data_IF_775352809146
#
_entry.id   IF_775352809146
#
_cell.length_a   1.000
_cell.length_b   1.000
_cell.length_c   1.000
_cell.angle_alpha   90.00
_cell.angle_beta   90.00
_cell.angle_gamma   90.00
#
_symmetry.space_group_name_H-M   'P 1'
#
loop_
_entity.id
_entity.type
_entity.pdbx_description
1 polymer ?
#
# COMPACT_ATOMS: atom_id res chain seq x y z
N UNK A 1 10.76 53.80 -41.28
CA UNK A 1 9.62 52.57 -41.03
C UNK A 1 10.68 51.20 -40.79
N UNK A 2 10.74 51.14 -39.42
CA UNK A 2 11.20 49.85 -38.53
C UNK A 2 10.59 49.33 -38.20
N UNK A 3 10.09 48.10 -38.49
CA UNK A 3 9.43 46.95 -37.55
C UNK A 3 10.20 46.12 -36.67
N UNK A 4 9.75 46.06 -35.23
CA UNK A 4 10.31 45.34 -34.47
C UNK A 4 9.40 44.15 -34.06
N UNK A 5 9.62 43.25 -34.81
CA UNK A 5 9.19 41.48 -33.97
C UNK A 5 10.00 41.15 -32.79
N UNK A 6 8.84 41.86 -31.63
CA UNK A 6 9.36 40.76 -30.41
C UNK A 6 8.81 39.43 -30.38
N UNK A 7 9.71 38.74 -30.53
CA UNK A 7 9.29 36.96 -30.60
C UNK A 7 8.86 36.62 -28.74
N UNK A 8 8.05 36.75 -28.43
CA UNK A 8 7.65 36.53 -27.04
C UNK A 8 7.87 34.49 -27.08
N UNK A 9 9.42 34.52 -26.31
CA UNK A 9 9.17 32.70 -25.81
C UNK A 9 8.04 32.64 -24.38
N UNK A 10 7.39 32.05 -25.09
CA UNK A 10 6.49 31.32 -24.09
C UNK A 10 7.07 29.72 -23.54
N UNK A 11 8.16 30.67 -22.68
CA UNK A 11 8.58 28.63 -21.73
C UNK A 11 7.22 28.38 -20.64
N UNK A 12 7.29 27.09 -21.79
CA UNK A 12 6.40 26.28 -21.34
C UNK A 12 6.83 25.82 -19.72
N UNK A 13 7.03 26.29 -19.06
CA UNK A 13 6.71 24.95 -17.66
C UNK A 13 6.22 23.83 -17.74
N UNK A 14 7.23 22.88 -17.45
CA UNK A 14 6.22 21.79 -17.96
C UNK A 14 6.08 21.76 -16.05
N UNK A 15 4.85 21.78 -15.60
CA UNK A 15 4.83 21.17 -14.40
C UNK A 15 4.75 19.70 -14.42
N UNK A 16 6.60 19.50 -13.60
CA UNK A 16 6.02 17.79 -13.73
C UNK A 16 5.37 17.93 -12.21
N UNK A 17 4.28 17.34 -12.83
CA UNK A 17 3.39 17.03 -11.64
C UNK A 17 3.83 15.71 -11.01
N UNK A 18 4.52 15.69 -10.00
CA UNK A 18 4.85 14.98 -8.93
C UNK A 18 3.55 13.85 -8.22
N UNK A 19 2.90 13.06 -8.84
CA UNK A 19 2.11 11.69 -8.30
C UNK A 19 2.60 11.20 -7.23
N UNK A 20 2.82 11.41 -6.11
CA UNK A 20 3.27 10.57 -5.03
C UNK A 20 2.27 9.89 -4.31
N UNK A 21 2.57 8.26 -4.10
CA UNK A 21 1.97 6.89 -3.75
C UNK A 21 1.57 7.45 -2.22
N UNK A 22 1.42 8.27 -1.52
CA UNK A 22 0.76 8.76 -0.21
C UNK A 22 -0.03 7.64 0.40
N UNK A 23 0.11 7.35 1.85
CA UNK A 23 -0.92 7.28 2.91
C UNK A 23 -1.72 8.18 2.93
N UNK A 24 -2.96 8.41 2.61
CA UNK A 24 -4.35 9.01 3.20
C UNK A 24 -4.80 8.87 4.02
N UNK A 25 -5.25 7.58 4.52
CA UNK A 25 -6.32 6.44 5.83
C UNK A 25 -5.16 6.07 6.01
N UNK A 26 -5.11 5.97 7.34
CA UNK A 26 -4.96 6.58 8.16
C UNK A 26 -4.67 8.07 7.72
N UNK A 27 -4.70 9.11 8.50
CA UNK A 27 -4.46 10.29 8.25
C UNK A 27 -2.13 10.35 8.29
N UNK A 28 -1.93 10.32 7.16
CA UNK A 28 -0.59 10.86 7.28
C UNK A 28 -0.26 12.07 7.84
N UNK A 29 1.01 11.82 8.36
CA UNK A 29 2.02 13.37 9.08
C UNK A 29 1.92 14.27 7.49
N UNK A 30 2.09 13.17 6.53
CA UNK A 30 2.19 13.76 5.06
C UNK A 30 1.05 14.95 4.41
N UNK A 31 0.09 14.76 5.05
CA UNK A 31 -1.03 14.95 4.59
C UNK A 31 -1.87 14.75 3.41
N UNK A 32 -1.69 13.25 3.16
CA UNK A 32 -2.21 12.38 1.45
C UNK A 32 -1.62 12.97 0.45
N UNK A 33 -1.20 13.62 0.32
CA UNK A 33 -0.18 14.42 -1.13
C UNK A 33 1.48 14.47 -1.35
N UNK A 34 2.04 14.66 -0.02
CA UNK A 34 3.19 14.33 -0.03
C UNK A 34 4.07 13.33 0.05
N UNK A 35 5.15 12.42 -0.74
CA UNK A 35 5.64 11.41 -0.52
C UNK A 35 6.91 11.82 -0.07
N UNK A 36 7.87 11.15 0.86
CA UNK A 36 9.34 11.09 0.88
C UNK A 36 10.23 9.92 -0.74
N UNK A 37 10.56 10.03 -1.38
CA UNK A 37 11.07 9.02 -2.26
C UNK A 37 12.36 8.40 -1.06
N UNK A 38 12.28 7.18 -0.98
CA UNK A 38 13.71 6.59 -0.26
C UNK A 38 14.18 5.56 -1.30
N UNK A 39 14.94 6.78 -2.31
CA UNK A 39 15.95 5.44 -3.25
C UNK A 39 16.68 4.42 -2.89
N UNK A 40 17.08 5.21 -1.02
CA UNK A 40 18.58 4.10 -0.53
C UNK A 40 17.93 3.54 0.29
N UNK A 41 16.53 3.22 0.47
CA UNK A 41 15.99 2.61 1.95
C UNK A 41 17.03 2.03 2.91
N UNK A 42 16.99 3.40 3.39
CA UNK A 42 17.51 3.95 4.77
C UNK A 42 16.60 4.87 5.60
N UNK A 43 15.19 5.08 5.37
CA UNK A 43 14.18 5.75 5.95
C UNK A 43 13.66 5.66 6.58
N UNK A 44 13.38 5.77 8.04
CA UNK A 44 12.16 5.32 8.75
C UNK A 44 11.12 6.08 8.27
N UNK A 45 10.38 7.55 8.64
CA UNK A 45 8.95 8.27 8.06
C UNK A 45 9.12 8.92 7.32
N UNK A 46 8.88 9.21 6.33
CA UNK A 46 9.14 10.20 5.49
C UNK A 46 9.40 11.85 5.81
N UNK A 47 7.93 12.15 7.12
CA UNK A 47 8.32 13.23 7.63
C UNK A 47 8.18 13.20 8.92
N UNK A 48 9.66 13.62 9.71
CA UNK A 48 9.42 13.38 11.39
C UNK A 48 8.80 14.18 12.26
N UNK A 49 8.53 13.83 13.36
CA UNK A 49 7.81 14.27 14.08
C UNK A 49 6.38 14.32 14.11
N UNK A 50 5.43 14.30 15.31
CA UNK A 50 3.84 14.02 15.41
C UNK A 50 3.05 14.58 14.55
N UNK A 51 1.85 14.06 13.76
CA UNK A 51 0.77 14.48 13.09
C UNK A 51 -0.55 14.04 13.15
N UNK A 52 -1.81 13.76 12.65
CA UNK A 52 -2.88 13.72 13.66
C UNK A 52 -2.89 12.54 14.20
N UNK A 53 -3.64 11.81 15.20
CA UNK A 53 -4.04 10.32 16.02
C UNK A 53 -5.28 10.07 15.06
N UNK A 54 -5.00 8.87 14.52
CA UNK A 54 -6.45 8.36 14.56
C UNK A 54 -6.39 6.70 15.67
N UNK A 55 -7.85 7.40 15.88
CA UNK A 55 -8.24 6.13 17.47
C UNK A 55 -8.47 5.15 16.79
N UNK A 56 -8.14 3.91 17.33
CA UNK A 56 -8.23 2.53 16.49
C UNK A 56 -8.03 1.73 17.94
N UNK A 57 -8.49 0.05 17.55
CA UNK A 57 -8.78 -0.55 18.62
C UNK A 57 -8.07 -1.58 18.58
N UNK A 58 -7.00 -2.47 19.24
CA UNK A 58 -6.49 -3.44 19.15
C UNK A 58 -7.44 -4.91 18.77
N UNK A 59 -6.52 -5.67 17.67
CA UNK A 59 -7.51 -6.86 16.80
C UNK A 59 -8.20 -6.09 15.75
N UNK A 60 -9.14 -4.79 15.96
CA UNK A 60 -9.39 -4.38 14.88
C UNK A 60 -9.36 -3.98 13.56
N UNK A 61 -10.07 -4.48 12.48
CA UNK A 61 -9.71 -4.18 10.72
C UNK A 61 -9.75 -2.39 10.82
N UNK A 62 -8.67 -1.94 10.30
CA UNK A 62 -9.46 -0.41 9.74
C UNK A 62 -9.03 -0.07 8.10
N UNK A 63 -9.65 0.95 7.57
CA UNK A 63 -9.93 1.05 6.46
C UNK A 63 -8.11 1.45 6.21
N UNK A 64 -7.65 1.42 4.86
CA UNK A 64 -5.96 1.87 4.53
C UNK A 64 -6.78 2.46 3.26
N UNK A 65 -6.38 3.51 2.31
CA UNK A 65 -6.16 4.24 1.50
C UNK A 65 -5.35 5.00 0.72
N UNK A 66 -4.97 4.53 -0.05
CA UNK A 66 -3.75 5.58 -1.04
C UNK A 66 -4.04 5.78 -2.09
N UNK A 67 -3.22 7.11 -2.95
CA UNK A 67 -3.77 6.81 -4.51
C UNK A 67 -2.64 5.92 -5.66
N UNK A 68 -3.16 5.53 -6.61
CA UNK A 68 -3.07 4.53 -7.52
C UNK A 68 -1.85 5.13 -8.25
N UNK A 69 -2.37 6.57 -8.79
CA UNK A 69 -1.62 7.29 -9.66
C UNK A 69 -1.35 6.30 -11.15
N UNK A 70 -0.29 6.50 -11.84
CA UNK A 70 0.33 5.80 -13.00
C UNK A 70 1.00 4.54 -12.72
N UNK A 71 1.01 4.02 -11.47
CA UNK A 71 1.60 3.05 -11.44
C UNK A 71 1.26 1.44 -11.27
N UNK A 72 2.11 0.70 -11.63
CA UNK A 72 1.46 -0.86 -11.51
C UNK A 72 2.52 -1.72 -10.75
N UNK A 73 1.56 -2.43 -10.19
CA UNK A 73 2.29 -3.94 -9.34
C UNK A 73 2.91 -2.69 -8.25
N UNK A 74 3.44 -4.13 -7.73
CA UNK A 74 4.45 -4.05 -6.12
C UNK A 74 3.58 -4.39 -4.87
N UNK A 75 4.15 -4.13 -3.70
CA UNK A 75 3.42 -4.43 -2.63
C UNK A 75 3.17 -3.08 -1.74
N UNK A 76 2.46 -3.34 -0.67
CA UNK A 76 2.73 -2.45 0.49
C UNK A 76 2.98 -3.56 1.94
N UNK A 77 4.09 -2.85 2.51
CA UNK A 77 4.57 -3.44 3.61
C UNK A 77 3.66 -2.46 4.76
N UNK A 78 2.98 -3.06 6.05
CA UNK A 78 2.84 -2.48 7.12
C UNK A 78 3.70 -2.90 8.27
N UNK A 79 4.38 -2.03 8.66
CA UNK A 79 4.94 -1.85 10.61
C UNK A 79 4.50 -0.65 11.23
N UNK A 80 4.36 -1.62 12.81
CA UNK A 80 4.11 -0.43 13.59
C UNK A 80 4.88 -0.56 14.86
N UNK A 81 5.46 0.97 15.01
CA UNK A 81 6.40 1.04 16.62
C UNK A 81 5.73 1.62 17.65
N UNK A 82 5.81 1.47 18.79
CA UNK A 82 5.51 2.35 20.04
C UNK A 82 6.15 3.78 19.77
N UNK A 83 5.41 4.52 20.16
CA UNK A 83 5.70 5.99 20.32
C UNK A 83 6.80 6.11 21.36
N UNK A 84 7.51 7.24 20.96
CA UNK A 84 8.91 7.08 22.29
C UNK A 84 10.11 6.11 21.81
N UNK A 85 9.99 4.85 21.01
CA UNK A 85 10.89 4.25 19.86
C UNK A 85 11.48 4.89 18.72
N UNK A 86 12.67 4.98 18.76
CA UNK A 86 13.46 5.28 17.65
C UNK A 86 12.77 4.97 16.04
N UNK A 87 12.00 6.30 15.73
CA UNK A 87 11.38 5.61 14.09
C UNK A 87 12.37 5.91 13.42
N UNK A 88 13.37 4.74 12.84
CA UNK A 88 14.52 4.28 11.98
C UNK A 88 13.62 3.23 10.96
N UNK A 89 14.40 2.60 10.26
CA UNK A 89 14.22 2.18 9.26
C UNK A 89 14.25 0.49 9.86
N UNK A 90 15.21 0.35 10.63
CA UNK A 90 15.57 -0.93 11.41
C UNK A 90 14.05 -1.34 12.86
N UNK A 91 13.97 -0.36 13.10
CA UNK A 91 12.65 -0.42 14.21
C UNK A 91 11.62 -1.01 13.05
N UNK A 92 11.48 -0.19 12.22
CA UNK A 92 10.28 -0.66 11.66
C UNK A 92 10.20 -1.99 10.17
N UNK A 93 11.49 -2.87 10.10
CA UNK A 93 11.79 -3.81 9.60
C UNK A 93 11.87 -4.80 10.32
N UNK A 94 11.98 -4.36 11.87
CA UNK A 94 11.55 -5.50 13.03
C UNK A 94 10.27 -5.70 13.38
N UNK A 95 9.32 -4.42 13.42
CA UNK A 95 8.21 -4.97 13.44
C UNK A 95 6.88 -4.42 12.55
N UNK A 96 7.27 -5.12 11.36
CA UNK A 96 6.27 -5.69 10.29
C UNK A 96 5.04 -6.77 10.47
N UNK A 97 4.07 -5.97 10.27
CA UNK A 97 2.84 -7.35 10.88
C UNK A 97 1.92 -7.28 9.60
N UNK A 98 1.89 -6.84 8.41
CA UNK A 98 0.89 -7.25 7.78
C UNK A 98 1.55 -6.60 5.73
N UNK A 99 1.42 -7.12 5.13
CA UNK A 99 1.46 -6.94 3.68
C UNK A 99 0.35 -7.26 3.02
N UNK A 100 0.05 -6.30 2.00
CA UNK A 100 -0.97 -6.51 0.81
C UNK A 100 -0.12 -6.05 -0.29
N UNK A 101 -1.09 -6.90 -1.48
CA UNK A 101 -0.87 -6.07 -3.15
C UNK A 101 -1.01 -4.51 -3.27
N UNK A 102 -0.20 -3.74 -3.84
CA UNK A 102 -0.18 -2.35 -3.73
C UNK A 102 -1.56 -2.30 -4.23
N UNK A 103 -2.05 -2.60 -5.87
CA UNK A 103 -3.04 -2.48 -6.00
C UNK A 103 -4.67 -3.51 -5.67
N UNK A 104 -4.46 -2.93 -4.26
CA UNK A 104 -5.71 -4.19 -3.64
C UNK A 104 -7.22 -2.87 -3.67
N UNK A 105 -8.48 -3.27 -2.90
CA UNK A 105 -9.37 -2.35 -3.22
C UNK A 105 -10.02 -2.68 -4.35
N UNK A 106 -11.78 -2.85 -3.98
CA UNK A 106 -12.36 -2.81 -5.28
C UNK A 106 -12.69 -1.71 -6.56
N UNK A 107 -11.88 -0.35 -6.03
CA UNK A 107 -12.05 0.89 -6.66
C UNK A 107 -10.44 0.77 -7.28
N UNK A 108 -9.39 -0.16 -6.48
CA UNK A 108 -8.67 0.24 -7.15
C UNK A 108 -8.26 -0.26 -8.96
N UNK A 109 -9.09 0.65 -9.92
CA UNK A 109 -9.20 0.14 -10.68
C UNK A 109 -9.16 1.82 -11.92
N UNK A 110 -8.41 1.37 -12.80
CA UNK A 110 -8.88 2.53 -13.90
C UNK A 110 -10.08 2.59 -14.02
N UNK A 111 -10.53 4.07 -14.50
CA UNK A 111 -11.89 4.50 -14.87
C UNK A 111 -12.28 4.46 -16.58
N UNK A 112 -11.50 3.58 -17.57
CA UNK A 112 -11.40 4.23 -18.78
C UNK A 112 -12.33 3.40 -19.78
N UNK A 113 -13.21 2.32 -19.58
CA UNK A 113 -13.79 1.07 -19.58
C UNK A 113 -13.37 0.61 -21.04
N UNK A 114 -11.99 0.19 -20.57
CA UNK A 114 -11.04 -0.64 -21.88
C UNK A 114 -10.70 -1.79 -21.14
N UNK A 115 -10.63 -3.25 -21.92
CA UNK A 115 -10.12 -4.61 -21.78
C UNK A 115 -8.89 -4.62 -20.45
N UNK A 116 -8.97 -4.91 -19.69
CA UNK A 116 -7.84 -5.68 -18.77
C UNK A 116 -6.90 -5.89 -19.37
N UNK A 117 -5.83 -5.33 -19.14
CA UNK A 117 -4.15 -5.71 -19.37
C UNK A 117 -3.56 -5.22 -18.29
N UNK A 118 -2.60 -6.08 -18.09
CA UNK A 118 -1.44 -5.86 -16.83
C UNK A 118 -0.73 -4.41 -17.21
N UNK A 119 -0.79 -3.77 -18.52
CA UNK A 119 -0.11 -2.30 -18.68
C UNK A 119 -0.67 -1.57 -19.32
N UNK A 120 -1.95 -1.26 -19.84
CA UNK A 120 -2.86 -0.22 -20.09
C UNK A 120 -3.33 0.88 -19.04
N UNK A 121 -2.70 0.27 -17.72
CA UNK A 121 -3.46 1.05 -16.92
C UNK A 121 -2.69 2.54 -16.00
N UNK A 122 -1.09 2.42 -16.35
CA UNK A 122 -0.41 3.52 -16.30
C UNK A 122 -0.82 4.97 -16.78
N UNK A 123 -1.49 4.58 -17.88
CA UNK A 123 -2.25 5.86 -18.21
C UNK A 123 -3.65 5.77 -18.55
N UNK A 124 -4.31 5.94 -17.59
CA UNK A 124 -5.49 5.59 -17.28
C UNK A 124 -6.37 7.20 -17.29
N UNK A 125 -5.81 8.16 -18.08
CA UNK A 125 -6.07 9.07 -18.21
C UNK A 125 -6.54 9.89 -16.52
N UNK A 126 -6.48 9.57 -15.81
CA UNK A 126 -7.17 10.27 -14.44
C UNK A 126 -6.27 11.15 -13.85
N UNK A 127 -6.25 12.38 -13.20
CA UNK A 127 -5.53 13.38 -12.56
C UNK A 127 -4.95 12.53 -11.50
N UNK A 128 -3.78 13.50 -10.95
CA UNK A 128 -3.37 12.56 -9.71
C UNK A 128 -4.28 12.73 -8.63
N UNK A 129 -4.79 11.49 -7.35
CA UNK A 129 -5.27 11.59 -6.46
C UNK A 129 -6.71 11.28 -6.79
N UNK A 130 -6.77 10.49 -7.96
CA UNK A 130 -8.29 10.62 -8.20
C UNK A 130 -9.08 8.74 -7.92
N UNK A 131 -8.11 7.71 -7.80
CA UNK A 131 -8.14 6.31 -8.14
C UNK A 131 -7.84 6.35 -6.38
N UNK A 132 -8.42 5.42 -6.40
CA UNK A 132 -8.15 5.52 -4.44
C UNK A 132 -7.75 3.87 -4.29
N UNK A 133 -6.29 2.86 -4.19
CA UNK A 133 -6.55 2.17 -3.65
C UNK A 133 -6.40 1.60 -2.14
N UNK A 134 -6.31 0.14 -1.50
CA UNK A 134 -6.16 -0.33 -0.27
C UNK A 134 -7.87 -0.45 -0.24
N UNK A 135 -7.67 -1.39 0.83
CA UNK A 135 -8.81 -2.01 1.68
C UNK A 135 -9.01 -1.93 2.91
N UNK A 136 -8.21 -2.64 3.79
CA UNK A 136 -8.47 -2.54 5.31
C UNK A 136 -7.01 -3.35 5.54
N UNK A 137 -6.58 -2.86 6.93
CA UNK A 137 -5.74 -4.09 7.69
C UNK A 137 -6.13 -4.46 8.89
N UNK A 138 -5.26 -5.36 9.72
CA UNK A 138 -6.16 -5.85 10.99
C UNK A 138 -4.95 -5.10 11.77
N UNK A 139 -5.60 -3.93 13.00
CA UNK A 139 -4.17 -4.08 13.60
C UNK A 139 -3.97 -5.28 14.57
N UNK A 140 -2.89 -5.31 14.96
CA UNK A 140 -2.19 -6.51 15.86
C UNK A 140 -3.08 -6.91 17.58
N UNK A 141 -3.35 -7.22 17.39
CA UNK A 141 -4.41 -7.81 18.97
C UNK A 141 -3.17 -7.91 20.12
N UNK A 142 -2.20 -8.28 20.01
CA UNK A 142 -0.90 -8.26 21.41
C UNK A 142 -0.55 -6.70 21.38
N UNK A 143 -0.73 -5.84 20.48
CA UNK A 143 -0.32 -4.47 20.91
C UNK A 143 -1.21 -4.18 22.34
N UNK A 144 -0.51 -3.41 23.29
CA UNK A 144 -0.83 -3.15 24.51
C UNK A 144 -1.63 -1.33 24.17
N UNK A 145 -2.49 -1.15 25.07
CA UNK A 145 -2.74 -0.01 25.24
C UNK A 145 -1.52 1.53 25.00
N UNK A 146 -1.82 2.37 24.02
CA UNK A 146 -1.19 3.99 23.92
C UNK A 146 -0.78 4.18 22.48
N UNK A 147 -0.02 5.13 22.73
CA UNK A 147 0.36 5.67 21.16
C UNK A 147 1.19 5.04 20.32
N UNK A 148 0.68 4.97 19.05
CA UNK A 148 1.99 3.78 18.29
C UNK A 148 2.24 4.91 17.10
N UNK A 149 3.14 4.85 15.93
CA UNK A 149 3.30 4.99 14.52
C UNK A 149 3.46 3.98 13.86
N UNK A 150 2.50 3.83 12.86
CA UNK A 150 2.47 2.99 11.55
C UNK A 150 2.82 3.77 10.60
N UNK A 151 3.68 2.93 9.65
CA UNK A 151 4.35 3.20 8.62
C UNK A 151 3.89 2.17 7.49
N UNK A 152 3.22 3.09 6.50
CA UNK A 152 3.41 2.48 5.06
C UNK A 152 4.38 2.67 4.42
N UNK A 153 4.92 1.74 3.42
CA UNK A 153 5.45 1.20 2.98
C UNK A 153 5.49 0.71 1.09
N UNK A 154 5.53 1.57 0.21
CA UNK A 154 5.20 1.12 -1.09
C UNK A 154 6.16 0.98 -1.46
N UNK A 155 6.92 -0.60 -2.09
CA UNK A 155 7.51 -1.13 -2.93
C UNK A 155 7.73 -1.92 -3.98
N UNK A 156 8.36 -2.33 -5.42
CA UNK A 156 8.80 -3.00 -6.02
C UNK A 156 7.36 -2.53 -6.99
N UNK A 157 6.69 -1.51 -7.21
CA UNK A 157 6.08 -0.68 -7.92
C UNK A 157 6.94 -0.53 -9.49
N UNK A 158 6.10 -0.82 -10.39
CA UNK A 158 6.46 -0.21 -11.66
C UNK A 158 6.32 1.20 -12.52
N UNK A 159 6.74 1.23 -13.77
CA UNK A 159 6.24 1.83 -14.16
C UNK A 159 6.27 3.48 -13.54
N UNK A 160 7.36 3.97 -13.50
CA UNK A 160 7.82 5.60 -13.16
C UNK A 160 7.44 6.61 -14.17
N UNK A 161 6.95 7.42 -14.31
CA UNK A 161 6.77 8.48 -15.72
C UNK A 161 6.66 8.22 -17.19
N UNK A 162 5.34 7.16 -16.59
CA UNK A 162 4.98 6.57 -17.53
C UNK A 162 5.96 5.63 -18.47
N UNK A 163 7.25 5.22 -17.81
CA UNK A 163 7.93 4.39 -18.45
C UNK A 163 7.39 2.84 -18.06
N UNK A 164 7.21 1.81 -18.66
CA UNK A 164 7.03 0.85 -17.86
C UNK A 164 8.53 -0.19 -17.45
N UNK A 165 9.43 0.51 -18.47
CA UNK A 165 11.07 -0.09 -17.85
C UNK A 165 11.48 0.60 -16.65
N UNK A 166 10.89 1.70 -15.93
CA UNK A 166 11.60 2.39 -14.68
C UNK A 166 10.60 1.57 -13.65
N UNK A 167 11.94 1.92 -12.74
CA UNK A 167 11.52 1.19 -11.02
C UNK A 167 10.85 2.58 -10.37
N UNK A 168 9.93 2.78 -9.24
CA UNK A 168 9.67 3.37 -8.61
C UNK A 168 10.50 3.29 -7.43
N UNK A 169 10.86 4.82 -6.81
CA UNK A 169 11.92 4.65 -5.44
C UNK A 169 10.64 3.99 -4.36
N UNK A 170 11.42 3.50 -3.23
CA UNK A 170 10.25 3.40 -2.26
C UNK A 170 9.65 4.49 -2.08
N UNK A 171 8.23 4.24 -1.59
CA UNK A 171 7.28 5.80 -0.90
C UNK A 171 7.07 5.04 0.48
N UNK A 172 7.17 6.08 1.52
CA UNK A 172 7.09 5.69 3.16
C UNK A 172 6.18 6.69 3.24
N UNK A 173 5.07 6.85 4.04
CA UNK A 173 4.53 7.52 4.95
C UNK A 173 4.62 7.13 6.24
N UNK A 174 4.32 8.04 7.20
CA UNK A 174 3.46 7.72 8.67
C UNK A 174 2.57 8.16 8.99
N UNK A 175 1.32 7.18 10.05
CA UNK A 175 0.45 7.81 10.55
C UNK A 175 0.79 7.53 11.83
N UNK A 176 0.34 8.96 12.96
CA UNK A 176 -0.26 7.98 14.37
C UNK A 176 -1.18 7.77 14.57
N UNK A 177 -1.31 6.97 15.69
CA UNK A 177 -2.45 5.83 16.28
C UNK A 177 -2.77 5.94 17.91
N UNK A 178 -3.78 6.16 18.29
CA UNK A 178 -3.65 5.92 19.67
C UNK A 178 -5.07 4.63 19.66
N UNK A 179 -3.88 3.24 20.15
CA UNK A 179 -4.71 2.36 19.89
C UNK A 179 -5.52 1.87 21.61
N UNK A 180 -6.66 1.22 22.11
CA UNK A 180 -7.02 0.71 22.84
C UNK A 180 -7.15 -0.47 22.18
N UNK A 181 -8.04 -1.14 24.03
CA UNK A 181 -8.66 -2.55 24.12
C UNK A 181 -7.11 -3.70 24.22
N UNK A 182 -5.70 -2.88 24.37
CA UNK A 182 -4.98 -4.16 23.74
C UNK A 182 -4.67 -5.06 24.90
N UNK A 183 -3.64 -6.18 24.37
CA UNK A 183 -3.95 -7.17 25.77
C UNK A 183 -2.02 -7.48 25.47
N UNK A 184 -1.42 -6.96 26.02
CA UNK A 184 0.39 -7.05 26.40
C UNK A 184 0.33 -8.33 26.64
N UNK A 185 -0.51 -9.53 27.01
CA UNK A 185 -0.47 -10.65 27.38
C UNK A 185 -0.45 -11.52 26.03
N UNK A 186 -0.69 -11.49 24.92
CA UNK A 186 -0.97 -11.98 23.56
C UNK A 186 0.42 -11.87 23.07
N UNK A 187 1.11 -13.24 22.87
CA UNK A 187 1.80 -13.14 21.92
C UNK A 187 2.19 -12.59 20.51
N UNK A 188 2.98 -12.02 20.11
CA UNK A 188 3.51 -11.41 18.64
C UNK A 188 3.51 -12.76 17.79
N UNK A 189 2.71 -12.59 17.45
CA UNK A 189 2.92 -13.83 16.01
C UNK A 189 4.31 -13.64 15.30
N UNK A 190 5.12 -14.36 14.44
CA UNK A 190 6.29 -14.99 14.55
C UNK A 190 6.55 -14.05 12.52
N UNK A 191 5.50 -14.18 12.23
CA UNK A 191 5.36 -14.33 10.51
C UNK A 191 4.19 -13.25 10.61
N UNK A 192 4.58 -11.98 9.44
CA UNK A 192 3.31 -10.84 9.32
C UNK A 192 2.40 -12.10 8.38
N UNK A 193 1.23 -11.39 8.53
CA UNK A 193 0.14 -11.57 7.77
C UNK A 193 0.40 -11.25 6.14
N UNK A 194 -0.26 -12.06 5.32
CA UNK A 194 -0.04 -11.24 3.62
C UNK A 194 -1.56 -11.89 3.49
N UNK A 195 -2.23 -10.49 2.68
CA UNK A 195 -3.35 -10.69 1.63
C UNK A 195 -3.18 -10.53 0.21
N UNK A 196 -2.85 -11.30 -0.43
CA UNK A 196 -2.67 -11.05 -1.72
C UNK A 196 -3.78 -10.99 -2.77
N UNK A 197 -3.85 -10.77 -4.40
CA UNK A 197 -4.83 -10.81 -4.64
C UNK A 197 -5.26 -9.43 -5.56
N UNK A 198 -4.14 -9.11 -6.28
CA UNK A 198 -4.37 -7.38 -6.72
C UNK A 198 -5.04 -7.54 -7.94
N UNK A 199 -5.56 -6.45 -8.37
CA UNK A 199 -6.21 -6.20 -9.78
C UNK A 199 -5.43 -6.86 -11.33
N UNK A 200 -4.31 -7.35 -11.29
CA UNK A 200 -3.64 -8.34 -12.30
C UNK A 200 -3.72 -9.30 -12.10
N UNK A 201 -3.46 -9.77 -11.05
CA UNK A 201 -3.56 -11.88 -10.45
C UNK A 201 -5.21 -11.98 -10.70
N UNK A 202 -5.93 -11.44 -10.72
CA UNK A 202 -7.74 -11.56 -10.85
C UNK A 202 -7.83 -11.60 -12.38
N UNK A 203 -7.39 -10.29 -12.72
CA UNK A 203 -7.18 -10.15 -14.58
C UNK A 203 -6.72 -11.42 -15.08
N UNK A 204 -5.63 -11.98 -14.81
CA UNK A 204 -4.82 -12.91 -15.08
C UNK A 204 -5.66 -14.45 -14.87
N UNK A 205 -6.20 -14.67 -14.22
CA UNK A 205 -6.98 -15.97 -13.47
C UNK A 205 -6.29 -16.37 -12.85
N UNK A 206 -5.08 -15.73 -11.78
CA UNK A 206 -4.23 -16.54 -10.80
C UNK A 206 -4.68 -16.77 -9.55
N UNK A 207 -4.11 -17.24 -8.76
CA UNK A 207 -4.25 -17.54 -7.32
C UNK A 207 -4.62 -16.55 -6.21
N UNK A 208 -5.07 -16.23 -5.63
CA UNK A 208 -5.19 -14.91 -5.07
C UNK A 208 -4.07 -14.60 -3.80
N UNK A 209 -3.09 -15.48 -3.42
CA UNK A 209 -2.38 -15.54 -3.00
C UNK A 209 -0.85 -14.66 -3.12
N UNK A 210 -0.94 -14.09 -4.05
CA UNK A 210 -0.03 -13.58 -4.93
C UNK A 210 -0.49 -11.96 -5.26
N UNK A 211 0.80 -11.47 -5.78
CA UNK A 211 0.41 -10.04 -6.29
C UNK A 211 1.46 -9.74 -7.53
N UNK A 212 0.77 -9.01 -8.63
CA UNK A 212 1.94 -8.70 -9.40
C UNK A 212 3.08 -7.56 -9.35
N UNK A 213 4.52 -7.48 -9.48
CA UNK A 213 5.48 -6.88 -8.69
C UNK A 213 6.23 -6.55 -9.74
N UNK A 214 7.33 -5.62 -9.80
CA UNK A 214 8.17 -5.19 -10.42
C UNK A 214 9.46 -5.35 -10.08
N UNK A 215 10.67 -6.20 -10.71
CA UNK A 215 11.94 -6.11 -10.05
C UNK A 215 11.95 -7.45 -8.99
N UNK A 216 12.10 -6.83 -7.39
CA UNK A 216 12.09 -7.92 -6.45
C UNK A 216 10.82 -7.54 -5.62
N UNK A 217 10.73 -8.61 -5.20
CA UNK A 217 10.10 -8.77 -3.67
C UNK A 217 10.41 -8.81 -2.07
N UNK A 218 11.62 -8.51 -2.26
CA UNK A 218 12.44 -8.14 -1.61
C UNK A 218 12.65 -6.54 -0.83
N UNK A 219 12.55 -6.15 -0.17
CA UNK A 219 12.56 -4.84 0.18
C UNK A 219 14.07 -4.29 0.03
N UNK A 220 14.97 -4.95 0.63
CA UNK A 220 16.22 -4.26 0.81
C UNK A 220 16.99 -4.67 -0.90
N UNK A 221 16.28 -5.49 -1.71
CA UNK A 221 16.64 -5.42 -3.84
C UNK A 221 15.53 -4.65 -4.10
N UNK A 222 14.61 -4.13 -3.38
CA UNK A 222 13.37 -3.59 -4.35
C UNK A 222 14.35 -1.67 -4.72
N UNK A 223 15.13 -1.18 -4.39
CA UNK A 223 15.81 -0.09 -4.02
C UNK A 223 16.06 0.61 -5.28
N UNK A 224 15.53 2.09 -5.80
CA UNK A 224 15.88 2.43 -7.09
C UNK A 224 17.13 2.24 -7.66
N UNK A 225 16.54 1.76 -9.08
CA UNK A 225 17.80 2.06 -10.20
C UNK A 225 17.27 2.20 -11.03
N UNK A 226 18.24 3.47 -11.23
CA UNK A 226 18.50 4.57 -12.77
C UNK A 226 18.34 3.84 -13.98
N UNK A 227 17.56 4.04 -14.87
CA UNK A 227 17.61 3.02 -16.25
C UNK A 227 16.92 2.47 -16.58
N UNK A 228 16.13 2.68 -17.83
CA UNK A 228 15.25 1.67 -18.59
C UNK A 228 15.68 0.54 -18.78
N UNK A 229 14.64 -0.65 -18.03
CA UNK A 229 15.25 -2.14 -18.71
C UNK A 229 14.51 -2.26 -19.99
N UNK A 230 14.85 -2.59 -21.08
CA UNK A 230 15.02 -2.58 -22.21
C UNK A 230 13.95 -4.01 -22.65
N UNK A 231 14.15 -4.82 -21.56
CA UNK A 231 12.94 -6.18 -21.65
C UNK A 231 12.42 -6.31 -20.20
N UNK A 232 11.80 -4.95 -20.14
CA UNK A 232 10.59 -4.69 -18.77
C UNK A 232 9.76 -5.42 -18.77
N UNK A 233 8.92 -6.27 -20.27
CA UNK A 233 7.78 -7.29 -19.61
C UNK A 233 8.70 -8.09 -18.83
N UNK A 234 9.47 -8.78 -19.03
CA UNK A 234 10.27 -9.95 -18.03
C UNK A 234 10.26 -9.71 -16.59
N UNK A 235 10.57 -8.21 -16.58
CA UNK A 235 10.78 -8.03 -14.89
C UNK A 235 9.42 -7.70 -14.11
N UNK A 236 8.27 -7.65 -14.87
CA UNK A 236 7.50 -7.73 -13.66
C UNK A 236 7.22 -9.73 -13.90
N UNK A 237 6.58 -9.78 -12.28
CA UNK A 237 6.38 -10.99 -11.78
C UNK A 237 5.03 -11.54 -11.12
N UNK A 238 4.66 -12.69 -10.50
CA UNK A 238 3.81 -12.61 -9.73
C UNK A 238 4.59 -13.26 -8.69
N UNK A 239 4.11 -13.14 -7.36
CA UNK A 239 4.14 -13.88 -6.14
C UNK A 239 4.27 -12.89 -4.96
N UNK A 240 4.35 -13.74 -3.67
CA UNK A 240 4.72 -13.10 -2.18
C UNK A 240 5.90 -12.17 -2.51
N UNK A 241 5.63 -11.03 -0.58
CA UNK A 241 6.92 -10.59 -0.04
C UNK A 241 7.88 -11.88 0.42
N UNK A 242 8.66 -11.26 -0.26
CA UNK A 242 10.51 -12.58 0.28
C UNK A 242 10.23 -12.87 1.91
N UNK A 243 9.81 -12.01 2.62
CA UNK A 243 9.65 -12.03 4.13
C UNK A 243 8.19 -13.21 4.47
N UNK A 244 7.58 -12.79 3.56
CA UNK A 244 6.33 -14.42 3.77
C UNK A 244 6.92 -15.57 3.17
N UNK A 245 7.74 -16.00 2.08
CA UNK A 245 8.32 -17.23 1.91
C UNK A 245 9.02 -17.20 3.06
N UNK A 246 10.35 -17.07 3.26
CA UNK A 246 11.02 -17.20 4.61
C UNK A 246 10.36 -17.21 5.58
N UNK A 247 9.60 -16.63 6.71
CA UNK A 247 8.36 -17.33 7.54
C UNK A 247 8.06 -18.62 7.00
N UNK A 248 7.31 -18.84 5.69
CA UNK A 248 6.76 -20.27 5.45
C UNK A 248 7.91 -21.18 5.32
N UNK A 249 8.92 -20.70 4.60
CA UNK A 249 10.05 -21.64 4.90
C UNK A 249 10.31 -22.47 6.12
N UNK A 250 10.54 -21.14 7.16
CA UNK A 250 10.87 -21.52 8.31
C UNK A 250 9.94 -22.53 9.31
N UNK A 251 8.84 -23.12 8.39
CA UNK A 251 7.77 -23.83 9.41
C UNK A 251 6.45 -22.48 10.45
N UNK A 252 6.75 -21.48 10.15
CA UNK A 252 6.36 -20.92 11.49
C UNK A 252 4.91 -20.34 10.81
N UNK A 253 4.36 -20.75 9.89
CA UNK A 253 3.27 -20.03 9.32
C UNK A 253 2.06 -21.03 9.49
N UNK A 254 1.28 -21.78 10.07
CA UNK A 254 0.16 -22.75 9.99
C UNK A 254 -0.77 -21.50 9.67
N UNK A 255 -1.30 -20.51 9.65
CA UNK A 255 -2.61 -20.27 9.91
C UNK A 255 -2.80 -19.27 8.72
N UNK A 256 -1.98 -18.74 7.75
CA UNK A 256 -2.31 -17.75 6.70
C UNK A 256 -3.20 -18.42 5.34
N UNK A 257 -3.74 -19.33 5.57
CA UNK A 257 -4.07 -19.79 4.58
C UNK A 257 -6.06 -20.19 4.67
N UNK A 258 -6.84 -20.03 5.68
CA UNK A 258 -8.00 -20.56 6.10
C UNK A 258 -8.58 -19.63 6.30
N UNK A 259 -8.70 -18.02 5.98
CA UNK A 259 -9.91 -17.17 5.46
C UNK A 259 -10.41 -17.75 4.64
N UNK A 260 -11.40 -18.88 4.52
CA UNK A 260 -12.53 -19.28 3.02
C UNK A 260 -13.49 -18.27 3.51
N UNK A 261 -14.06 -18.19 2.70
CA UNK A 261 -15.56 -16.99 2.45
C UNK A 261 -16.77 -17.84 3.85
N UNK A 262 -16.23 -18.67 4.37
CA UNK A 262 -17.53 -19.78 4.71
C UNK A 262 -17.55 -19.31 6.65
N UNK A 263 -17.28 -18.21 7.32
CA UNK A 263 -17.24 -17.64 8.48
C UNK A 263 -18.08 -17.06 8.40
N UNK A 264 -18.29 -15.92 7.50
CA UNK A 264 -18.96 -15.02 7.14
C UNK A 264 -20.83 -14.95 7.40
N UNK A 265 -21.04 -16.17 7.94
CA UNK A 265 -22.18 -16.60 8.12
C UNK A 265 -22.93 -17.30 9.47
N UNK A 266 -22.30 -16.74 10.26
CA UNK A 266 -22.25 -17.28 11.52
C UNK A 266 -22.25 -16.04 12.35
N UNK A 267 -23.65 -16.01 12.95
CA UNK A 267 -24.18 -14.77 13.67
C UNK A 267 -24.73 -13.43 13.22
N UNK A 268 -26.02 -13.56 12.53
CA UNK A 268 -26.95 -12.85 12.70
C UNK A 268 -28.07 -13.41 13.84
N UNK A 269 -28.28 -12.87 14.94
CA UNK A 269 -29.31 -13.15 16.20
C UNK A 269 -30.57 -13.02 15.11
N UNK A 270 -31.34 -13.78 15.19
CA UNK A 270 -32.52 -13.72 14.29
C UNK A 270 -33.46 -12.56 15.89
N UNK A 271 -33.87 -11.62 15.00
CA UNK A 271 -34.60 -10.31 15.81
C UNK A 271 -35.50 -9.80 14.30
N UNK A 272 -36.14 -10.84 13.76
CA UNK A 272 -37.54 -10.60 12.88
C UNK A 272 -38.71 -10.36 13.76
N UNK A 273 -38.75 -9.13 14.64
CA UNK A 273 -39.98 -8.98 15.48
C UNK A 273 -40.79 -8.71 14.13
N UNK A 274 -42.32 -8.91 14.07
CA UNK A 274 -43.86 -9.15 12.91
C UNK A 274 -43.89 -7.28 13.40
N UNK A 275 -43.93 -6.47 12.22
CA UNK A 275 -45.26 -5.94 12.20
C UNK A 275 -45.55 -5.75 10.93
N UNK A 276 -47.42 -6.79 11.32
CA UNK A 276 -48.24 -6.40 10.26
C UNK A 276 -49.05 -4.98 10.50
N UNK A 277 -48.93 -4.32 9.33
CA UNK A 277 -50.01 -3.14 9.60
C UNK A 277 -50.18 -2.09 7.86
N UNK A 278 -50.96 -2.61 7.62
CA UNK A 278 -51.88 -1.78 6.82
C UNK A 278 -51.09 -0.32 6.11
N UNK A 279 -51.39 0.16 4.97
CA UNK A 279 -52.26 0.41 4.03
C UNK A 279 -51.13 0.55 2.45
#
# INVERSE_FOLDING_TARGET
>A
MKIFLTAASALLFASSVDAHASLVTPASREGGKETFADERNVVGCGKPGPGPVTQVRAGSEIPVMYYRNNHVGGFIRWSIIKRGEPETRENFDKNVFYYTCRESGNDCKPRNGRPYTRWQEAYDGTDNFVIPCGDKIRIPDYLADGDYVLQYTNFATGHNNGDPGLALPIYRSCADLHITGGSASKPRPKCPTFVGGDRVTKAENLPSDQCYYFHSNDIPNAVFREGNAPNYDGQYKFGRPADIDRCIAAGQNRDLFNVTETEFLAEVPSAIHAYEGDF
#
